data_IF_165771381368
#
_entry.id   IF_165771381368
#
_cell.length_a   1.000
_cell.length_b   1.000
_cell.length_c   1.000
_cell.angle_alpha   90.00
_cell.angle_beta   90.00
_cell.angle_gamma   90.00
#
_symmetry.space_group_name_H-M   'P 1'
#
loop_
_entity.id
_entity.type
_entity.pdbx_description
1 polymer ?
#
# COMPACT_ATOMS: atom_id res chain seq x y z
N UNK A 1 -1.58 29.84 -24.87
CA UNK A 1 -1.30 29.24 -23.60
C UNK A 1 -1.43 27.87 -22.30
N UNK A 2 -2.18 27.14 -23.60
CA UNK A 2 -1.90 25.70 -23.35
C UNK A 2 -0.59 25.18 -23.19
N UNK A 3 0.52 25.68 -23.76
CA UNK A 3 2.06 24.64 -23.88
C UNK A 3 2.34 25.02 -21.84
N UNK A 4 1.77 25.75 -21.69
CA UNK A 4 2.74 26.29 -20.16
C UNK A 4 1.83 25.58 -19.28
N UNK A 5 0.56 25.53 -19.60
CA UNK A 5 -0.26 24.55 -18.56
C UNK A 5 0.20 22.79 -18.64
N UNK A 6 0.29 22.35 -19.89
CA UNK A 6 0.81 21.06 -20.12
C UNK A 6 2.10 20.90 -19.68
N UNK A 7 3.05 21.79 -19.28
CA UNK A 7 4.37 21.74 -18.95
C UNK A 7 4.34 21.61 -17.81
N UNK A 8 3.50 22.28 -16.63
CA UNK A 8 3.03 21.90 -15.64
C UNK A 8 2.54 20.87 -14.61
N UNK A 9 1.72 20.57 -15.59
CA UNK A 9 0.93 19.01 -15.29
C UNK A 9 1.89 17.84 -15.91
N UNK A 10 2.73 18.26 -16.55
CA UNK A 10 3.73 16.90 -16.87
C UNK A 10 4.63 16.88 -15.84
N UNK A 11 5.40 18.50 -15.48
CA UNK A 11 6.33 18.58 -14.35
C UNK A 11 5.78 17.46 -13.04
N UNK A 12 4.38 18.14 -12.47
CA UNK A 12 3.50 17.68 -11.43
C UNK A 12 3.43 16.29 -11.22
N UNK A 13 2.96 15.39 -12.92
CA UNK A 13 3.07 14.03 -12.52
C UNK A 13 4.58 13.63 -12.02
N UNK A 14 5.47 14.13 -13.04
CA UNK A 14 7.21 13.11 -12.74
C UNK A 14 7.47 13.45 -11.16
N UNK A 15 6.82 14.55 -10.97
CA UNK A 15 7.10 14.49 -9.46
C UNK A 15 6.40 13.30 -8.57
N UNK A 16 5.09 13.29 -8.56
CA UNK A 16 4.06 12.45 -8.11
C UNK A 16 4.40 11.20 -8.35
N UNK A 17 4.93 10.55 -9.12
CA UNK A 17 5.64 9.31 -9.40
C UNK A 17 6.95 8.97 -8.67
N UNK A 18 7.87 10.16 -8.40
CA UNK A 18 9.00 9.92 -7.82
C UNK A 18 8.23 10.05 -6.03
N UNK A 19 7.28 10.81 -5.87
CA UNK A 19 7.01 10.47 -4.72
C UNK A 19 6.26 9.18 -4.59
N UNK A 20 5.62 8.27 -5.07
CA UNK A 20 5.51 6.70 -4.67
C UNK A 20 6.18 5.56 -5.19
N UNK A 21 7.25 5.98 -6.31
CA UNK A 21 8.61 4.98 -5.56
C UNK A 21 9.94 5.66 -4.50
N UNK A 22 9.55 6.67 -3.78
CA UNK A 22 10.10 7.33 -2.31
C UNK A 22 9.49 6.58 -1.67
N UNK A 23 7.83 6.42 -1.43
CA UNK A 23 7.25 5.81 -0.49
C UNK A 23 7.54 4.47 -0.53
N UNK A 24 7.83 3.48 -1.70
CA UNK A 24 7.60 2.23 -1.67
C UNK A 24 9.17 2.14 -0.70
N UNK A 25 9.97 2.55 -1.75
CA UNK A 25 11.21 2.54 -0.70
C UNK A 25 11.42 3.04 1.04
N UNK A 26 10.30 3.43 1.23
CA UNK A 26 10.15 3.68 2.88
C UNK A 26 10.84 5.31 3.45
N UNK A 27 11.05 6.13 2.03
CA UNK A 27 11.27 7.16 2.27
C UNK A 27 9.98 8.34 2.46
N UNK A 28 9.37 7.98 3.05
CA UNK A 28 7.94 8.64 4.15
C UNK A 28 8.00 10.26 3.62
N UNK A 29 9.28 11.31 4.41
CA UNK A 29 9.63 12.31 4.50
C UNK A 29 9.77 13.14 2.91
N UNK A 30 10.61 11.97 2.12
CA UNK A 30 11.15 13.02 0.63
C UNK A 30 10.28 12.49 -0.15
N UNK A 31 9.16 11.43 0.32
CA UNK A 31 7.46 11.41 -0.38
C UNK A 31 7.17 12.40 -0.47
N UNK A 32 6.39 13.00 0.86
CA UNK A 32 6.03 14.11 1.82
C UNK A 32 6.29 15.92 0.41
N UNK A 33 7.39 15.46 0.75
CA UNK A 33 7.82 16.81 0.01
C UNK A 33 7.17 16.72 -1.08
N UNK A 34 8.00 15.22 -1.87
CA UNK A 34 8.35 15.48 -3.74
C UNK A 34 6.09 15.69 -3.94
N UNK A 35 5.32 14.70 -3.05
CA UNK A 35 3.78 15.15 -3.16
C UNK A 35 3.32 16.70 -3.13
N UNK A 36 3.73 17.51 -1.80
CA UNK A 36 3.28 18.83 -1.34
C UNK A 36 3.95 19.39 -2.55
N UNK A 37 5.39 19.35 -3.74
CA UNK A 37 5.62 20.71 -4.51
C UNK A 37 4.61 19.70 -5.89
N UNK A 38 4.36 18.81 -5.98
CA UNK A 38 3.50 18.51 -7.37
C UNK A 38 2.06 18.60 -6.90
N UNK A 39 1.30 18.94 -5.97
CA UNK A 39 0.05 19.40 -5.59
C UNK A 39 0.36 21.09 -5.73
N UNK A 40 1.18 21.99 -5.61
CA UNK A 40 1.43 22.97 -5.69
C UNK A 40 1.84 23.42 -7.31
N UNK A 41 2.49 22.57 -8.31
CA UNK A 41 1.74 22.83 -9.40
C UNK A 41 0.97 22.64 -9.96
N UNK A 42 0.10 21.61 -10.08
CA UNK A 42 -1.01 20.70 -10.09
C UNK A 42 -1.75 19.41 -9.44
N UNK A 43 -2.37 19.93 -8.80
CA UNK A 43 -3.24 19.22 -8.04
C UNK A 43 -4.31 17.99 -8.67
N UNK A 44 -4.60 18.83 -9.91
CA UNK A 44 -5.43 17.23 -10.57
C UNK A 44 -4.53 16.45 -11.63
N UNK A 45 -3.41 16.68 -11.83
CA UNK A 45 -2.47 15.63 -11.95
C UNK A 45 -1.86 14.20 -11.35
N UNK A 46 -1.90 15.38 -10.08
CA UNK A 46 -1.15 14.26 -8.92
C UNK A 46 -2.27 13.19 -8.90
N UNK A 47 -3.49 14.06 -8.67
CA UNK A 47 -4.63 13.04 -8.44
C UNK A 47 -4.66 11.95 -9.53
N UNK A 48 -4.63 12.06 -11.02
CA UNK A 48 -4.35 11.11 -11.95
C UNK A 48 -3.35 9.98 -11.81
N UNK A 49 -1.99 10.95 -11.26
CA UNK A 49 -1.41 9.63 -11.10
C UNK A 49 -1.58 8.70 -9.84
N UNK A 50 -2.21 9.04 -8.98
CA UNK A 50 -2.25 7.99 -8.02
C UNK A 50 -3.68 7.41 -8.25
N UNK A 51 -4.76 7.75 -9.27
CA UNK A 51 -5.63 6.68 -9.62
C UNK A 51 -4.79 5.77 -10.82
N UNK A 52 -4.27 5.98 -11.41
CA UNK A 52 -3.58 4.94 -12.27
C UNK A 52 -2.82 4.67 -11.95
N UNK A 53 -1.79 4.81 -10.24
CA UNK A 53 -1.17 3.79 -9.81
C UNK A 53 -2.30 2.39 -8.69
N UNK A 54 -3.40 3.30 -8.18
CA UNK A 54 -4.27 2.62 -7.51
C UNK A 54 -4.74 1.20 -8.50
N UNK A 55 -5.24 2.38 -9.81
CA UNK A 55 -5.88 1.15 -10.99
C UNK A 55 -4.74 0.31 -11.35
N UNK A 56 -3.35 0.63 -11.50
CA UNK A 56 -2.37 -0.59 -11.62
C UNK A 56 -2.25 -2.01 -10.85
N UNK A 57 -2.45 -1.76 -9.99
CA UNK A 57 -2.62 -2.93 -8.49
C UNK A 57 -3.69 -3.67 -8.93
N UNK A 58 -2.96 -5.10 -9.48
CA UNK A 58 -4.31 -6.10 -9.85
C UNK A 58 -4.98 -6.33 -8.63
N UNK A 59 -6.70 -6.65 -8.59
CA UNK A 59 -7.33 -6.57 -7.86
C UNK A 59 -7.40 -7.75 -6.90
N UNK A 60 -6.44 -8.84 -7.24
CA UNK A 60 -5.60 -9.79 -6.28
C UNK A 60 -5.41 -9.30 -5.26
N UNK A 61 -4.46 -8.35 -5.12
CA UNK A 61 -3.66 -7.26 -4.41
C UNK A 61 -4.25 -7.01 -3.22
N UNK A 62 -5.63 -6.35 -3.59
CA UNK A 62 -6.61 -5.78 -2.60
C UNK A 62 -7.10 -6.91 -1.57
N UNK A 63 -7.28 -8.10 -1.86
CA UNK A 63 -7.67 -9.32 -1.05
C UNK A 63 -6.50 -9.54 -0.19
N UNK A 64 -5.43 -9.91 -0.14
CA UNK A 64 -4.23 -10.77 0.33
C UNK A 64 -3.19 -9.36 0.82
N UNK A 65 -2.40 -8.92 1.91
CA UNK A 65 -2.89 -10.23 3.20
C UNK A 65 -2.96 -9.06 4.09
N UNK A 66 -4.00 -8.24 4.57
CA UNK A 66 -4.36 -8.42 6.24
C UNK A 66 -4.72 -9.59 6.75
N UNK A 67 -5.14 -10.95 5.91
CA UNK A 67 -5.32 -11.89 6.19
C UNK A 67 -4.52 -13.06 7.32
N UNK A 68 -2.95 -12.47 6.47
CA UNK A 68 -2.03 -13.79 7.49
C UNK A 68 -1.81 -13.19 8.27
N UNK A 69 -1.75 -12.27 8.91
CA UNK A 69 -1.64 -11.76 10.80
C UNK A 69 -2.82 -12.48 11.30
N UNK A 70 -4.02 -12.51 10.60
CA UNK A 70 -4.57 -14.03 11.39
C UNK A 70 -4.21 -14.94 11.76
N UNK A 71 -3.73 -15.70 10.43
CA UNK A 71 -3.52 -17.21 10.21
C UNK A 71 -2.56 -17.64 11.10
N UNK A 72 -1.60 -16.48 11.53
CA UNK A 72 -0.59 -17.65 12.39
C UNK A 72 -0.51 -17.46 13.80
N UNK A 73 -1.63 -16.58 14.35
CA UNK A 73 -2.25 -16.64 15.89
C UNK A 73 -3.17 -17.93 15.94
N UNK A 74 -4.05 -18.28 14.96
CA UNK A 74 -4.70 -19.73 14.83
C UNK A 74 -3.38 -20.76 14.69
N UNK A 75 -2.38 -21.20 14.83
CA UNK A 75 -1.64 -22.42 14.48
C UNK A 75 -0.97 -22.32 15.13
N UNK A 76 -0.58 -21.60 16.33
CA UNK A 76 -0.21 -21.65 17.80
C UNK A 76 -0.87 -22.25 18.76
N UNK A 77 -1.82 -22.83 18.74
CA UNK A 77 -3.08 -23.26 19.19
C UNK A 77 -3.79 -24.94 19.11
N UNK A 78 -2.21 -25.36 19.16
CA UNK A 78 -2.26 -26.79 19.56
C UNK A 78 -2.04 -26.68 20.71
N UNK A 79 -3.26 -27.66 21.70
CA UNK A 79 -2.56 -28.47 22.65
C UNK A 79 -2.83 -29.80 21.91
N UNK A 80 -1.40 -30.47 22.07
CA UNK A 80 -1.44 -31.59 21.20
C UNK A 80 -2.05 -32.90 22.46
N UNK A 81 -3.60 -33.42 21.94
CA UNK A 81 -4.49 -34.11 22.69
C UNK A 81 -4.59 -35.38 22.63
N UNK A 82 -3.47 -36.16 22.59
CA UNK A 82 -3.09 -37.41 22.98
C UNK A 82 -2.04 -37.65 23.80
N UNK A 83 -2.32 -38.46 25.23
CA UNK A 83 -2.86 -39.94 24.82
C UNK A 83 -3.78 -40.11 26.03
N UNK A 84 -4.70 -41.44 26.11
CA UNK A 84 -4.68 -42.35 26.86
C UNK A 84 -4.75 -41.98 28.67
N UNK A 85 -5.48 -41.48 28.73
CA UNK A 85 -5.57 -41.40 30.33
C UNK A 85 -6.80 -41.01 31.14
N UNK A 86 -7.69 -42.26 30.84
CA UNK A 86 -8.71 -42.54 32.02
C UNK A 86 -8.59 -43.28 32.92
N UNK A 87 -8.24 -43.41 33.65
CA UNK A 87 -8.27 -44.03 35.52
C UNK A 87 -9.88 -43.74 35.91
N UNK A 88 -10.55 -44.87 35.42
CA UNK A 88 -11.16 -45.50 36.55
C UNK A 88 -12.50 -44.19 37.61
N UNK A 89 -13.71 -44.61 36.92
CA UNK A 89 -15.31 -43.78 37.85
C UNK A 89 -16.22 -45.34 38.04
N UNK A 90 -15.93 -45.84 38.45
CA UNK A 90 -16.91 -46.97 39.28
C UNK A 90 -18.46 -46.85 38.82
#
# INVERSE_FOLDING_TARGET
>A
MKDAEQSTAERARALAERAIHAQAEGQADEADRLFAEAQALDPDAVAAVLDAHDAALPPDARDQPTADRDAERVRRSEPKADPRDYPGGT
#
